data_IF_505510255359
#
_entry.id   IF_505510255359
#
_cell.length_a   1.000
_cell.length_b   1.000
_cell.length_c   1.000
_cell.angle_alpha   90.00
_cell.angle_beta   90.00
_cell.angle_gamma   90.00
#
_symmetry.space_group_name_H-M   'P 1'
#
loop_
_entity.id
_entity.type
_entity.pdbx_description
1 polymer ?
#
# COMPACT_ATOMS: atom_id res chain seq x y z
N UNK A 1 19.77 -24.53 59.99
CA UNK A 1 20.76 -23.69 59.51
C UNK A 1 21.06 -23.20 57.99
N UNK A 2 20.63 -21.90 57.72
CA UNK A 2 21.02 -21.42 56.09
C UNK A 2 19.91 -22.41 55.17
N UNK A 3 19.29 -21.71 54.41
CA UNK A 3 19.03 -20.95 53.31
C UNK A 3 20.30 -20.77 52.50
N UNK A 4 19.14 -20.82 51.30
CA UNK A 4 19.46 -19.52 50.19
C UNK A 4 18.69 -20.29 48.66
N UNK A 5 17.42 -19.59 48.42
CA UNK A 5 16.70 -19.41 47.20
C UNK A 5 17.63 -18.26 46.14
N UNK A 6 17.56 -18.53 44.95
CA UNK A 6 18.14 -17.76 44.02
C UNK A 6 17.78 -17.85 42.65
N UNK A 7 16.50 -17.43 42.60
CA UNK A 7 15.78 -17.10 41.49
C UNK A 7 16.83 -16.18 40.07
N UNK A 8 16.99 -17.40 39.46
CA UNK A 8 17.12 -16.88 37.78
C UNK A 8 16.44 -17.17 36.69
N UNK A 9 15.30 -16.26 35.94
CA UNK A 9 14.93 -16.26 35.05
C UNK A 9 16.19 -16.11 33.68
N UNK A 10 15.92 -16.60 32.86
CA UNK A 10 16.75 -16.18 31.67
C UNK A 10 16.21 -16.72 30.23
N UNK A 11 15.15 -15.72 29.72
CA UNK A 11 14.79 -15.79 28.26
C UNK A 11 15.93 -15.15 27.35
N UNK A 12 16.48 -16.33 27.19
CA UNK A 12 17.29 -15.90 25.69
C UNK A 12 16.42 -15.98 24.54
N UNK A 13 16.17 -15.23 24.03
CA UNK A 13 15.38 -14.18 22.48
C UNK A 13 16.78 -14.68 21.81
N UNK A 14 16.64 -15.45 20.85
CA UNK A 14 17.55 -15.20 19.29
C UNK A 14 16.71 -14.61 18.81
N UNK A 15 16.47 -13.62 18.19
CA UNK A 15 15.86 -12.58 17.25
C UNK A 15 16.99 -13.29 16.13
N UNK A 16 16.98 -13.48 15.14
CA UNK A 16 18.29 -13.52 13.62
C UNK A 16 16.90 -12.69 12.74
N UNK A 17 17.50 -11.60 12.76
CA UNK A 17 17.27 -10.73 11.89
C UNK A 17 18.28 -9.96 10.64
N UNK A 18 18.30 -11.36 10.04
CA UNK A 18 18.79 -10.68 8.27
C UNK A 18 18.26 -11.04 7.12
N UNK A 19 17.50 -9.57 6.86
CA UNK A 19 16.83 -9.96 5.93
C UNK A 19 16.43 -8.88 4.98
N UNK A 20 17.51 -7.51 5.00
CA UNK A 20 17.58 -6.10 5.05
C UNK A 20 17.59 -6.58 3.14
N UNK A 21 16.57 -6.63 2.36
CA UNK A 21 17.12 -6.39 0.92
C UNK A 21 17.15 -4.77 0.81
N UNK A 22 18.82 -4.92 0.47
CA UNK A 22 19.44 -3.97 0.06
C UNK A 22 18.88 -2.99 -1.43
N UNK A 23 18.16 -2.06 -1.46
CA UNK A 23 17.40 -1.60 -2.39
C UNK A 23 17.82 0.16 -2.66
N UNK A 24 18.82 0.60 -1.75
CA UNK A 24 18.91 1.88 -1.60
C UNK A 24 20.45 2.17 -1.07
N UNK A 25 21.24 1.54 -1.95
CA UNK A 25 22.48 2.32 -2.57
C UNK A 25 22.95 2.20 -3.45
N UNK A 26 23.13 3.75 -3.83
CA UNK A 26 23.61 4.34 -5.12
C UNK A 26 23.15 6.00 -5.62
N UNK A 27 22.77 6.57 -4.91
CA UNK A 27 22.82 7.98 -5.61
C UNK A 27 23.15 8.88 -4.69
N UNK A 28 24.78 9.64 -4.77
CA UNK A 28 25.06 10.80 -4.19
C UNK A 28 24.24 12.04 -4.56
N UNK A 29 23.39 12.46 -4.10
CA UNK A 29 23.02 13.64 -4.84
C UNK A 29 24.25 15.13 -4.17
N UNK A 30 24.63 15.52 -5.61
CA UNK A 30 25.09 17.32 -5.23
C UNK A 30 24.00 17.82 -5.08
N UNK A 31 24.19 18.36 -3.59
CA UNK A 31 23.09 19.95 -3.34
C UNK A 31 23.45 20.66 -4.10
N UNK A 32 22.58 21.30 -5.04
CA UNK A 32 22.30 22.54 -6.02
C UNK A 32 21.65 23.34 -5.04
N UNK A 33 21.76 24.65 -5.20
CA UNK A 33 21.05 25.39 -4.63
C UNK A 33 19.69 25.84 -5.03
N UNK A 34 18.90 25.81 -3.54
CA UNK A 34 17.39 25.75 -3.52
C UNK A 34 17.16 27.76 -4.47
N UNK A 35 16.27 27.15 -5.45
CA UNK A 35 16.18 28.53 -5.47
C UNK A 35 14.34 28.09 -5.66
N UNK A 36 14.19 29.48 -4.30
CA UNK A 36 12.68 28.96 -3.88
C UNK A 36 11.81 30.00 -5.35
N UNK A 37 10.51 29.00 -6.02
CA UNK A 37 9.97 29.32 -6.74
C UNK A 37 8.54 29.47 -6.59
N UNK A 38 7.96 30.97 -6.40
CA UNK A 38 6.47 30.72 -5.94
C UNK A 38 5.73 30.64 -6.72
N UNK A 39 4.68 30.31 -6.04
CA UNK A 39 3.05 29.50 -6.60
C UNK A 39 3.21 29.63 -8.15
N UNK A 40 2.56 28.57 -8.37
CA UNK A 40 1.61 28.27 -9.30
C UNK A 40 0.10 27.21 -9.14
N UNK A 41 -0.72 27.53 -8.81
CA UNK A 41 -1.87 26.68 -8.32
C UNK A 41 -1.72 25.56 -9.97
N UNK A 42 -1.38 24.53 -8.89
CA UNK A 42 -2.05 22.97 -9.09
C UNK A 42 -3.33 22.34 -9.19
N UNK A 43 -3.68 22.75 -10.35
CA UNK A 43 -5.34 22.53 -10.56
C UNK A 43 -4.95 21.42 -11.08
N UNK A 44 -5.79 20.43 -10.76
CA UNK A 44 -5.71 19.04 -11.19
C UNK A 44 -4.68 18.28 -12.05
N UNK A 45 -3.84 17.67 -11.13
CA UNK A 45 -3.21 16.25 -11.62
C UNK A 45 -3.82 15.38 -11.11
N UNK A 46 -4.39 14.39 -11.64
CA UNK A 46 -4.33 12.82 -10.87
C UNK A 46 -5.56 12.48 -10.36
N UNK A 47 -6.98 12.99 -10.64
CA UNK A 47 -7.94 12.41 -10.34
C UNK A 47 -8.14 11.39 -11.93
N UNK A 48 -7.99 9.91 -12.02
CA UNK A 48 -8.42 9.32 -13.37
C UNK A 48 -9.49 9.96 -13.39
N UNK A 49 -9.47 10.68 -14.70
CA UNK A 49 -10.24 11.85 -15.74
C UNK A 49 -11.27 10.82 -16.49
N UNK A 50 -12.35 10.70 -15.44
CA UNK A 50 -13.44 9.66 -15.21
C UNK A 50 -14.68 10.45 -14.49
N UNK A 51 -15.54 11.24 -15.08
CA UNK A 51 -17.00 10.97 -14.59
C UNK A 51 -17.37 9.73 -15.15
N UNK A 52 -16.76 8.78 -14.97
CA UNK A 52 -17.01 7.63 -16.05
C UNK A 52 -17.63 6.87 -14.78
N UNK A 53 -18.33 6.00 -15.06
CA UNK A 53 -19.48 5.30 -14.91
C UNK A 53 -18.85 4.21 -13.89
N UNK A 54 -18.57 4.16 -12.91
CA UNK A 54 -18.42 3.03 -11.71
C UNK A 54 -18.68 2.02 -12.00
N UNK A 55 -18.58 0.38 -11.81
CA UNK A 55 -19.39 -0.52 -12.61
C UNK A 55 -20.29 -1.00 -10.68
N UNK A 56 -21.29 -1.15 -10.65
CA UNK A 56 -21.92 -1.52 -9.35
C UNK A 56 -20.97 -2.31 -8.25
N UNK A 57 -19.95 -3.29 -9.15
CA UNK A 57 -19.02 -4.08 -8.62
C UNK A 57 -17.83 -3.39 -7.88
N UNK A 58 -17.43 -2.69 -8.79
CA UNK A 58 -16.19 -1.76 -8.39
C UNK A 58 -16.66 -0.72 -7.48
N UNK A 59 -17.50 -0.60 -7.39
CA UNK A 59 -18.00 0.61 -6.20
C UNK A 59 -18.67 -0.05 -5.22
N UNK A 60 -18.96 -1.27 -5.17
CA UNK A 60 -19.01 -1.83 -3.77
C UNK A 60 -17.86 -2.40 -2.98
N UNK A 61 -16.83 -3.18 -3.40
CA UNK A 61 -15.68 -3.35 -3.53
C UNK A 61 -14.51 -2.05 -2.74
N UNK A 62 -14.78 -1.01 -3.72
CA UNK A 62 -13.93 0.50 -3.41
C UNK A 62 -15.06 0.80 -1.76
N UNK A 63 -15.94 0.84 -1.59
CA UNK A 63 -16.82 1.37 -0.34
C UNK A 63 -15.82 0.40 0.53
N UNK A 64 -15.89 -0.94 0.61
CA UNK A 64 -15.21 -2.01 1.55
C UNK A 64 -13.30 -1.89 1.76
N UNK A 65 -13.18 -0.99 0.93
CA UNK A 65 -11.58 -1.21 0.71
C UNK A 65 -11.50 0.04 1.64
N UNK A 66 -12.20 0.90 2.07
CA UNK A 66 -11.82 2.63 2.08
C UNK A 66 -11.27 2.24 3.93
N UNK A 67 -10.47 2.66 4.37
CA UNK A 67 -10.02 2.12 5.91
C UNK A 67 -8.86 1.99 6.01
N UNK A 68 -7.76 1.91 7.17
CA UNK A 68 -6.72 1.14 7.21
C UNK A 68 -6.43 0.37 7.69
N UNK A 69 -5.51 -0.32 6.96
CA UNK A 69 -5.22 -1.99 7.11
C UNK A 69 -3.69 -2.41 6.89
N UNK A 70 -3.74 -3.26 8.17
CA UNK A 70 -2.41 -3.64 8.88
C UNK A 70 -1.95 -5.10 7.74
N UNK A 71 -0.99 -4.71 7.38
CA UNK A 71 0.09 -6.47 6.96
C UNK A 71 -0.36 -7.34 7.82
N UNK A 72 -0.34 -8.32 7.38
CA UNK A 72 -0.44 -9.79 8.17
C UNK A 72 0.77 -10.70 7.67
N UNK A 73 1.96 -10.28 7.09
CA UNK A 73 2.66 -10.29 7.04
C UNK A 73 3.95 -9.24 7.63
N UNK A 74 3.86 -8.11 7.62
CA UNK A 74 4.73 -7.38 8.35
C UNK A 74 3.61 -6.42 9.17
N UNK A 75 3.59 -6.31 10.62
CA UNK A 75 2.72 -5.55 11.77
C UNK A 75 3.53 -4.06 11.55
N UNK A 76 4.21 -4.30 11.10
CA UNK A 76 4.50 -2.56 11.17
C UNK A 76 4.56 -1.73 9.69
N UNK A 77 3.78 -2.33 9.18
CA UNK A 77 3.21 -1.90 7.48
C UNK A 77 1.64 -1.46 7.61
N UNK A 78 1.62 -0.61 7.24
CA UNK A 78 0.26 -0.02 7.39
C UNK A 78 -0.15 0.86 6.58
N UNK A 79 -1.57 0.27 5.24
CA UNK A 79 -2.25 0.71 4.27
C UNK A 79 -3.23 1.43 4.49
N UNK A 80 -3.79 2.44 4.07
CA UNK A 80 -5.00 3.47 4.12
C UNK A 80 -5.60 3.76 2.70
N UNK A 81 -6.75 3.25 2.69
CA UNK A 81 -7.60 3.91 1.51
C UNK A 81 -8.72 4.74 2.06
N UNK A 82 -8.18 6.03 1.39
CA UNK A 82 -9.46 7.15 1.72
C UNK A 82 -10.57 7.10 0.62
N UNK A 83 -11.52 7.80 1.08
CA UNK A 83 -12.75 7.90 0.02
C UNK A 83 -12.61 8.93 -0.94
N UNK A 84 -11.62 9.93 -0.85
CA UNK A 84 -10.83 10.79 -1.57
C UNK A 84 -10.51 10.07 -2.83
N UNK A 85 -9.96 9.06 -3.17
CA UNK A 85 -9.43 8.47 -3.57
C UNK A 85 -7.74 8.18 -3.54
N UNK A 86 -7.48 8.79 -2.00
CA UNK A 86 -5.82 8.64 -2.09
C UNK A 86 -5.44 7.59 -1.11
N UNK A 87 -4.11 6.94 -1.35
CA UNK A 87 -3.59 5.94 -0.95
C UNK A 87 -2.57 6.07 -0.04
N UNK A 88 -2.58 5.82 0.96
CA UNK A 88 -1.44 6.02 2.04
C UNK A 88 -0.73 4.62 2.72
N UNK A 89 0.62 4.76 1.77
CA UNK A 89 1.57 3.05 2.53
C UNK A 89 2.77 3.96 3.67
N UNK A 90 2.46 3.25 5.48
CA UNK A 90 3.05 3.72 6.43
C UNK A 90 3.88 2.82 7.14
N UNK A 91 5.23 2.69 7.36
CA UNK A 91 5.89 1.76 8.37
C UNK A 91 6.09 2.65 9.43
N UNK A 92 6.05 1.89 10.70
CA UNK A 92 5.98 2.28 12.26
C UNK A 92 7.38 2.28 12.33
N UNK A 93 8.46 3.45 12.76
CA UNK A 93 9.41 3.40 13.52
C UNK A 93 10.01 4.73 13.00
N UNK A 94 9.38 4.56 11.84
CA UNK A 94 9.93 5.81 10.00
C UNK A 94 9.09 6.38 9.44
N UNK A 95 8.53 7.95 10.35
CA UNK A 95 7.88 9.18 9.05
C UNK A 95 8.20 9.11 8.23
N UNK A 96 10.02 9.04 7.33
CA UNK A 96 9.76 9.38 6.18
C UNK A 96 10.21 8.36 5.43
N UNK A 97 9.10 7.01 5.54
CA UNK A 97 8.77 5.92 4.94
C UNK A 97 7.51 5.60 4.71
N UNK A 98 6.55 7.05 4.63
CA UNK A 98 5.31 6.76 4.33
C UNK A 98 5.20 7.32 2.86
N UNK A 99 4.47 6.62 1.73
CA UNK A 99 4.38 7.10 0.75
C UNK A 99 2.92 7.33 0.28
N UNK A 100 2.56 8.40 -0.48
CA UNK A 100 1.18 8.68 -0.69
C UNK A 100 0.69 8.41 -2.43
N UNK A 101 -0.59 8.17 -2.19
CA UNK A 101 -0.43 7.69 -4.00
C UNK A 101 -2.01 8.41 -4.20
N UNK A 102 -2.60 7.93 -5.33
CA UNK A 102 -3.86 7.84 -6.10
C UNK A 102 -4.54 6.21 -6.27
N UNK A 103 -5.49 5.79 -5.67
CA UNK A 103 -6.23 4.68 -6.14
C UNK A 103 -7.29 4.65 -7.20
N UNK A 104 -7.81 3.75 -7.42
CA UNK A 104 -9.23 3.35 -7.95
C UNK A 104 -9.34 2.34 -8.17
N UNK A 105 -10.88 1.34 -8.05
CA UNK A 105 -11.64 0.40 -8.80
C UNK A 105 -11.86 0.18 -9.79
N UNK A 106 -11.97 -0.80 -10.41
CA UNK A 106 -12.11 -1.17 -11.88
C UNK A 106 -12.49 -2.53 -12.52
N UNK A 107 -13.10 -2.43 -13.35
CA UNK A 107 -13.56 -4.06 -14.07
C UNK A 107 -12.95 -4.00 -15.20
N UNK A 108 -12.85 -5.44 -16.29
CA UNK A 108 -11.92 -5.31 -17.25
C UNK A 108 -12.80 -4.75 -18.15
N UNK A 109 -13.81 -4.24 -18.44
CA UNK A 109 -14.69 -3.37 -19.40
C UNK A 109 -14.25 -2.12 -19.40
N UNK A 110 -14.38 -1.69 -18.02
CA UNK A 110 -13.85 -0.41 -17.82
C UNK A 110 -11.82 0.04 -17.94
N UNK A 111 -11.23 -0.91 -17.65
CA UNK A 111 -9.88 -0.75 -18.08
C UNK A 111 -9.30 0.06 -19.16
N UNK A 112 -8.45 1.21 -18.66
CA UNK A 112 -8.28 2.06 -19.68
C UNK A 112 -6.77 1.84 -20.61
N UNK A 113 -6.96 2.28 -21.77
CA UNK A 113 -5.82 1.92 -22.65
C UNK A 113 -4.61 1.67 -21.62
N UNK A 114 -3.90 0.81 -22.16
CA UNK A 114 -2.18 0.03 -21.56
C UNK A 114 -2.62 -0.39 -20.00
N UNK A 115 -3.50 -0.83 -19.70
CA UNK A 115 -3.96 -1.39 -18.91
C UNK A 115 -3.36 -2.91 -18.91
N UNK A 116 -3.29 -3.82 -17.92
CA UNK A 116 -2.34 -4.97 -18.14
C UNK A 116 -3.26 -5.71 -18.74
N UNK A 117 -2.93 -6.34 -19.82
CA UNK A 117 -3.50 -7.55 -20.87
C UNK A 117 -4.35 -8.79 -19.76
N UNK A 118 -5.11 -9.40 -20.41
CA UNK A 118 -5.45 -10.56 -19.48
C UNK A 118 -6.52 -10.52 -18.19
N UNK A 119 -6.87 -9.55 -18.38
CA UNK A 119 -8.39 -9.14 -16.96
C UNK A 119 -9.38 -9.90 -17.29
N UNK A 120 -9.69 -10.60 -16.42
CA UNK A 120 -10.75 -11.80 -16.34
C UNK A 120 -12.47 -11.35 -16.43
N UNK A 121 -13.46 -11.53 -16.94
CA UNK A 121 -14.76 -10.54 -16.41
C UNK A 121 -15.18 -10.94 -14.99
N UNK A 122 -15.97 -10.05 -14.49
CA UNK A 122 -16.55 -9.98 -13.24
C UNK A 122 -15.18 -9.96 -12.41
N UNK A 123 -14.23 -9.96 -12.60
CA UNK A 123 -13.35 -9.60 -11.53
C UNK A 123 -12.91 -7.57 -11.12
N UNK A 124 -12.73 -7.26 -9.99
CA UNK A 124 -12.40 -5.97 -9.57
C UNK A 124 -11.08 -6.43 -9.23
N UNK A 125 -10.45 -5.20 -10.26
CA UNK A 125 -9.08 -4.68 -10.13
C UNK A 125 -8.94 -3.55 -9.46
N UNK A 126 -8.16 -2.73 -8.79
CA UNK A 126 -7.21 -1.86 -8.32
C UNK A 126 -6.27 -2.03 -8.89
N UNK A 127 -5.80 -0.18 -9.54
CA UNK A 127 -5.19 0.57 -10.06
C UNK A 127 -4.40 1.27 -8.58
N UNK A 128 -3.38 1.54 -8.51
CA UNK A 128 -2.73 2.72 -7.32
C UNK A 128 -1.58 3.29 -8.12
N UNK A 129 -1.69 4.34 -8.21
CA UNK A 129 -0.25 5.06 -8.78
C UNK A 129 0.16 6.03 -7.31
N UNK A 130 1.73 5.91 -7.59
CA UNK A 130 2.65 6.18 -6.76
C UNK A 130 3.37 7.37 -7.32
N UNK A 131 4.14 8.22 -7.31
CA UNK A 131 4.90 8.65 -7.42
C UNK A 131 5.55 8.57 -9.04
N UNK A 132 5.88 7.41 -9.36
CA UNK A 132 7.09 6.86 -10.21
C UNK A 132 6.40 5.46 -10.59
N UNK A 133 5.36 5.20 -10.14
CA UNK A 133 4.94 3.32 -9.75
C UNK A 133 3.17 3.52 -10.16
N UNK A 134 3.05 3.11 -11.21
CA UNK A 134 1.89 2.04 -11.27
C UNK A 134 1.69 0.94 -10.94
N UNK A 135 1.01 0.52 -9.96
CA UNK A 135 0.71 -0.96 -9.71
C UNK A 135 -0.86 -1.08 -9.78
N UNK A 136 -1.03 -2.65 -10.10
CA UNK A 136 -2.31 -3.05 -10.58
C UNK A 136 -2.54 -4.59 -9.86
N UNK A 137 -3.48 -4.52 -9.24
CA UNK A 137 -3.99 -5.88 -7.90
C UNK A 137 -5.08 -5.98 -8.96
N UNK A 138 -5.61 -7.36 -8.33
CA UNK A 138 -7.11 -8.17 -8.42
C UNK A 138 -7.21 -8.21 -7.11
N UNK A 139 -9.08 -7.68 -6.50
CA UNK A 139 -9.09 -7.64 -5.21
C UNK A 139 -9.59 -8.99 -5.13
N UNK A 140 -9.62 -10.09 -4.34
CA UNK A 140 -10.00 -11.42 -3.88
C UNK A 140 -10.69 -11.25 -2.80
N UNK A 141 -10.59 -10.40 -2.01
CA UNK A 141 -11.79 -10.13 -0.96
C UNK A 141 -11.44 -8.73 -0.35
N UNK A 142 -12.13 -8.45 0.28
CA UNK A 142 -12.66 -6.86 0.68
C UNK A 142 -13.68 -6.68 2.14
N UNK A 143 -13.36 -7.18 3.25
CA UNK A 143 -14.01 -6.83 4.51
C UNK A 143 -13.42 -6.57 5.86
N UNK A 144 -13.24 -7.55 6.66
CA UNK A 144 -12.22 -7.82 7.60
C UNK A 144 -11.16 -8.26 7.40
N UNK A 145 -10.76 -8.56 6.21
CA UNK A 145 -9.38 -9.13 5.73
C UNK A 145 -9.56 -8.53 4.47
N UNK A 146 -8.34 -7.77 3.83
CA UNK A 146 -8.34 -7.39 2.62
C UNK A 146 -7.28 -8.05 1.90
N UNK A 147 -7.48 -8.71 0.46
CA UNK A 147 -6.63 -10.16 -0.05
C UNK A 147 -6.53 -9.22 -1.86
N UNK A 148 -5.27 -9.26 -1.71
CA UNK A 148 -5.02 -8.28 -2.88
C UNK A 148 -4.12 -9.48 -3.80
N UNK A 149 -3.42 -9.61 -5.03
CA UNK A 149 -2.92 -10.22 -5.87
C UNK A 149 -2.41 -9.22 -6.36
N UNK A 150 -0.69 -9.04 -6.83
CA UNK A 150 -0.34 -8.05 -7.16
C UNK A 150 -0.32 -8.74 -8.97
N UNK A 151 -0.91 -7.91 -9.97
CA UNK A 151 -0.61 -8.75 -11.56
C UNK A 151 0.28 -9.26 -12.00
N UNK A 152 1.45 -8.28 -11.56
CA UNK A 152 2.45 -8.36 -12.46
C UNK A 152 4.18 -9.47 -11.59
N UNK A 153 3.56 -9.40 -10.94
CA UNK A 153 4.12 -10.56 -9.83
C UNK A 153 3.42 -12.20 -9.39
N UNK A 154 2.17 -11.86 -9.25
CA UNK A 154 1.13 -12.95 -8.89
C UNK A 154 1.31 -13.10 -7.57
N UNK A 155 2.31 -12.86 -6.62
CA UNK A 155 2.37 -12.62 -5.32
C UNK A 155 0.88 -12.08 -4.51
N UNK A 156 0.97 -12.55 -3.58
CA UNK A 156 -0.92 -12.29 -2.38
C UNK A 156 -0.17 -11.11 -1.76
N UNK A 157 -0.93 -9.76 -1.26
CA UNK A 157 -1.02 -9.23 -0.46
C UNK A 157 -2.29 -9.80 0.98
N UNK A 158 -1.87 -9.95 2.18
CA UNK A 158 -3.13 -9.88 3.34
C UNK A 158 -2.72 -9.16 3.99
N UNK A 159 -4.07 -8.46 4.29
CA UNK A 159 -4.17 -7.47 5.67
C UNK A 159 -5.81 -7.42 6.17
N UNK A 160 -5.28 -6.81 7.89
CA UNK A 160 -6.69 -7.08 8.53
C UNK A 160 -6.69 -5.85 9.03
N UNK A 161 -8.28 -5.71 8.98
CA UNK A 161 -8.40 -4.14 9.33
C UNK A 161 -8.25 -3.91 10.38
N UNK A 162 -7.37 -2.07 10.63
CA UNK A 162 -7.27 -1.85 11.71
C UNK A 162 -8.92 -1.09 12.42
N UNK A 163 -9.03 -1.42 13.94
CA UNK A 163 -9.92 -0.89 14.20
C UNK A 163 -10.05 1.48 14.02
#
# INVERSE_FOLDING_TARGET
MHELIRKSLIVISIAVIAGIPLYFLGFKAKTLPVKEQQNTIVEEAGRPAGDGIISPEASVVSEAMIGTWQSAEDPNFTREFRDDGRVVDRYVGNASATSEGIWGAFTADMASAGTTTGLAPGVVYVQMTFDDMVLYFSIVKAADTLEMVYLDRGNQLTFTRVP
#
